data_IF_659519711473
#
_entry.id   IF_659519711473
#
_cell.length_a   1.000
_cell.length_b   1.000
_cell.length_c   1.000
_cell.angle_alpha   90.00
_cell.angle_beta   90.00
_cell.angle_gamma   90.00
#
_symmetry.space_group_name_H-M   'P 1'
#
loop_
_entity.id
_entity.type
_entity.pdbx_description
1 polymer ?
#
# COMPACT_ATOMS: atom_id res chain seq x y z
N UNK A 1 30.87 -32.63 28.53
CA UNK A 1 30.14 -34.19 29.66
C UNK A 1 28.48 -34.19 29.18
N UNK A 2 28.31 -34.60 29.25
CA UNK A 2 26.24 -35.48 29.31
C UNK A 2 25.65 -34.35 28.61
N UNK A 3 24.97 -34.30 27.56
CA UNK A 3 23.66 -35.44 27.22
C UNK A 3 22.39 -35.07 27.96
N UNK A 4 21.27 -35.09 27.15
CA UNK A 4 19.97 -35.32 27.54
C UNK A 4 18.92 -34.76 26.56
N UNK A 5 18.47 -34.83 25.19
CA UNK A 5 17.61 -36.23 24.97
C UNK A 5 16.15 -35.42 24.59
N UNK A 6 15.69 -35.29 23.02
CA UNK A 6 14.44 -35.77 22.80
C UNK A 6 13.15 -35.53 23.55
N UNK A 7 12.37 -34.83 21.93
CA UNK A 7 11.06 -35.63 22.26
C UNK A 7 10.46 -35.71 20.85
N UNK A 8 9.71 -36.17 19.81
CA UNK A 8 9.21 -36.39 18.52
C UNK A 8 7.70 -36.44 18.96
N UNK A 9 6.92 -35.85 17.92
CA UNK A 9 5.34 -36.06 16.96
C UNK A 9 4.31 -36.74 18.11
N UNK A 10 3.35 -36.47 17.40
CA UNK A 10 2.79 -36.83 16.02
C UNK A 10 1.96 -36.03 15.30
N UNK A 11 1.78 -35.41 13.65
CA UNK A 11 1.02 -36.24 12.84
C UNK A 11 -0.48 -36.33 13.07
N UNK A 12 -1.28 -35.37 12.52
CA UNK A 12 -2.90 -35.84 12.43
C UNK A 12 -3.02 -36.08 11.05
N UNK A 13 -3.48 -37.03 10.16
CA UNK A 13 -4.11 -37.27 8.99
C UNK A 13 -5.58 -38.02 9.57
N UNK A 14 -6.35 -37.39 8.51
CA UNK A 14 -7.65 -38.18 8.49
C UNK A 14 -8.42 -37.19 7.21
N UNK A 15 -8.34 -37.87 5.76
CA UNK A 15 -9.75 -38.91 5.05
C UNK A 15 -10.87 -37.40 4.72
N UNK A 16 -11.44 -37.36 4.18
CA UNK A 16 -11.41 -38.27 2.89
C UNK A 16 -13.09 -38.59 2.51
N UNK A 17 -13.71 -37.97 1.61
CA UNK A 17 -14.59 -38.63 1.35
C UNK A 17 -15.74 -38.10 0.26
N UNK A 18 -15.51 -38.45 -0.86
CA UNK A 18 -16.55 -39.12 -2.44
C UNK A 18 -18.08 -39.21 -1.64
N UNK A 19 -19.01 -37.93 -2.28
CA UNK A 19 -20.03 -39.05 -2.65
C UNK A 19 -20.44 -38.84 -4.36
N UNK A 20 -20.91 -39.61 -4.62
CA UNK A 20 -21.54 -40.26 -6.22
C UNK A 20 -22.45 -39.75 -6.43
N UNK A 21 -23.00 -40.38 -7.83
CA UNK A 21 -24.05 -39.29 -8.43
C UNK A 21 -25.46 -40.16 -8.30
N UNK A 22 -25.96 -39.40 -9.13
CA UNK A 22 -27.62 -39.97 -9.78
C UNK A 22 -27.48 -39.18 -11.55
N UNK A 23 -27.70 -40.31 -12.09
CA UNK A 23 -28.36 -40.01 -13.42
C UNK A 23 -29.63 -39.86 -13.62
N UNK A 24 -30.12 -39.00 -14.46
CA UNK A 24 -31.31 -38.78 -15.26
C UNK A 24 -32.79 -39.12 -15.27
N UNK A 25 -33.89 -38.68 -15.86
CA UNK A 25 -34.51 -39.12 -16.58
C UNK A 25 -34.95 -37.91 -17.15
N UNK A 26 -35.26 -37.84 -18.74
CA UNK A 26 -35.93 -36.93 -19.28
C UNK A 26 -37.13 -36.87 -19.04
N UNK A 27 -37.70 -35.52 -19.00
CA UNK A 27 -39.35 -34.94 -19.40
C UNK A 27 -39.13 -33.93 -20.74
N UNK A 28 -39.37 -34.40 -21.80
CA UNK A 28 -39.79 -33.03 -22.74
C UNK A 28 -40.95 -32.70 -22.61
N UNK A 29 -40.78 -31.43 -22.17
CA UNK A 29 -42.32 -30.34 -22.58
C UNK A 29 -41.85 -29.41 -23.38
N UNK A 30 -42.44 -29.31 -24.17
CA UNK A 30 -42.43 -28.28 -25.67
C UNK A 30 -42.53 -27.00 -24.96
N UNK A 31 -41.70 -26.02 -24.69
CA UNK A 31 -42.12 -24.47 -24.69
C UNK A 31 -41.52 -23.83 -26.46
N UNK A 32 -42.64 -22.59 -26.63
CA UNK A 32 -42.44 -21.50 -27.29
C UNK A 32 -41.20 -21.32 -27.87
N UNK A 33 -40.79 -20.69 -29.12
CA UNK A 33 -40.12 -19.80 -29.20
C UNK A 33 -40.23 -18.38 -28.62
N UNK A 34 -39.56 -18.02 -27.25
CA UNK A 34 -39.63 -17.06 -26.76
C UNK A 34 -38.02 -16.17 -27.28
N UNK A 35 -38.29 -15.36 -27.94
CA UNK A 35 -37.16 -13.87 -28.68
C UNK A 35 -36.18 -14.30 -27.34
N UNK A 36 -35.00 -13.78 -28.18
CA UNK A 36 -33.69 -14.10 -26.96
C UNK A 36 -33.82 -12.65 -26.36
N UNK A 37 -33.58 -12.67 -24.71
CA UNK A 37 -33.28 -11.31 -24.58
C UNK A 37 -31.96 -10.96 -24.39
N UNK A 38 -32.02 -9.84 -25.22
CA UNK A 38 -30.45 -8.77 -25.11
C UNK A 38 -30.05 -9.15 -23.76
N UNK A 39 -29.30 -9.93 -23.13
CA UNK A 39 -28.16 -9.74 -22.10
C UNK A 39 -27.41 -8.30 -21.96
N UNK A 40 -27.51 -7.41 -21.98
CA UNK A 40 -26.73 -6.58 -21.01
C UNK A 40 -25.88 -6.36 -20.46
N UNK A 41 -24.52 -7.23 -21.35
CA UNK A 41 -23.78 -6.94 -20.43
C UNK A 41 -22.83 -5.41 -20.03
N UNK A 42 -23.12 -5.42 -19.02
CA UNK A 42 -22.92 -4.02 -18.31
C UNK A 42 -21.33 -4.55 -17.98
N UNK A 43 -20.10 -3.86 -18.31
CA UNK A 43 -18.82 -4.37 -18.19
C UNK A 43 -18.44 -4.26 -16.89
N UNK A 44 -17.78 -4.78 -15.78
CA UNK A 44 -17.46 -4.41 -14.62
C UNK A 44 -17.12 -3.19 -14.64
N UNK A 45 -17.50 -2.82 -13.43
CA UNK A 45 -17.38 -1.31 -13.59
C UNK A 45 -15.72 -1.45 -12.93
N UNK A 46 -14.77 -0.71 -13.89
CA UNK A 46 -13.31 -0.46 -13.75
C UNK A 46 -13.13 -0.12 -12.75
N UNK A 47 -11.95 -0.74 -11.90
CA UNK A 47 -11.50 -0.63 -10.28
C UNK A 47 -11.66 0.47 -9.99
N UNK A 48 -12.71 0.55 -8.76
CA UNK A 48 -12.96 1.53 -7.26
C UNK A 48 -11.47 2.05 -6.82
N UNK A 49 -10.60 2.40 -7.39
CA UNK A 49 -9.21 3.07 -7.17
C UNK A 49 -9.53 4.32 -6.91
N UNK A 50 -9.19 5.27 -6.13
CA UNK A 50 -9.29 6.67 -5.93
C UNK A 50 -7.65 6.86 -5.94
N UNK A 51 -7.34 7.88 -6.84
CA UNK A 51 -6.07 8.69 -7.44
C UNK A 51 -5.73 9.41 -6.18
N UNK A 52 -4.02 9.15 -6.21
CA UNK A 52 -3.65 10.20 -5.46
C UNK A 52 -4.61 11.53 -4.96
N UNK A 53 -4.06 12.56 -4.18
CA UNK A 53 -4.89 13.76 -4.53
C UNK A 53 -3.84 14.80 -4.58
N UNK A 54 -2.67 14.38 -3.95
CA UNK A 54 -1.21 15.25 -3.47
C UNK A 54 -0.03 14.55 -4.90
N UNK A 55 0.46 15.12 -5.55
CA UNK A 55 1.58 14.88 -6.48
C UNK A 55 2.85 15.93 -5.97
N UNK A 56 3.97 15.13 -6.32
CA UNK A 56 5.32 16.11 -6.00
C UNK A 56 6.06 15.83 -7.00
N UNK A 57 6.48 16.48 -7.59
CA UNK A 57 7.68 16.67 -8.61
C UNK A 57 8.73 16.16 -8.69
N UNK A 58 9.53 15.42 -9.09
CA UNK A 58 10.77 14.84 -9.07
C UNK A 58 11.58 15.51 -9.49
N UNK A 59 12.61 15.69 -9.18
CA UNK A 59 14.05 16.82 -9.72
C UNK A 59 15.15 15.55 -9.49
N UNK A 60 15.09 15.01 -10.92
CA UNK A 60 16.28 14.23 -11.00
C UNK A 60 17.45 15.04 -11.31
N UNK A 61 18.41 14.13 -10.67
CA UNK A 61 19.69 14.39 -10.55
C UNK A 61 20.61 13.32 -11.05
N UNK A 62 20.44 12.46 -11.57
CA UNK A 62 20.92 11.38 -12.68
C UNK A 62 20.44 9.87 -12.83
N UNK A 63 20.15 9.41 -13.86
CA UNK A 63 19.59 8.29 -13.97
C UNK A 63 18.09 8.35 -14.92
N UNK A 64 16.91 7.63 -14.70
CA UNK A 64 16.38 7.43 -14.93
C UNK A 64 15.01 7.16 -14.09
N UNK A 65 14.29 8.60 -14.21
CA UNK A 65 13.12 8.89 -12.73
C UNK A 65 12.30 9.30 -12.95
N UNK A 66 10.80 8.60 -12.26
CA UNK A 66 9.50 9.32 -12.86
C UNK A 66 9.31 10.81 -12.28
N UNK A 67 8.30 11.45 -13.34
CA UNK A 67 8.36 12.69 -13.30
C UNK A 67 7.75 13.02 -11.87
N UNK A 68 6.48 12.47 -11.81
CA UNK A 68 5.67 12.61 -10.36
C UNK A 68 5.83 11.60 -9.37
N UNK A 69 5.53 11.61 -7.52
CA UNK A 69 5.31 10.77 -7.01
C UNK A 69 3.70 11.20 -6.37
N UNK A 70 2.67 10.33 -5.91
CA UNK A 70 1.34 10.65 -5.48
C UNK A 70 1.71 10.46 -3.96
N UNK A 71 0.88 11.07 -3.39
CA UNK A 71 0.33 10.35 -2.28
C UNK A 71 -0.92 10.93 -1.86
N UNK A 72 -1.87 10.01 -0.88
CA UNK A 72 -3.16 10.59 0.00
C UNK A 72 -3.03 11.47 1.25
N UNK A 73 -3.30 12.63 1.41
CA UNK A 73 -2.97 13.57 2.30
C UNK A 73 -4.56 13.80 2.38
N UNK A 74 -4.45 13.77 3.80
CA UNK A 74 -6.08 14.31 4.77
C UNK A 74 -5.73 14.97 5.50
N UNK A 75 -6.27 15.60 6.45
CA UNK A 75 -6.90 16.54 7.26
C UNK A 75 -7.74 16.55 7.73
N UNK A 76 -8.42 16.84 9.40
CA UNK A 76 -9.00 16.91 10.42
C UNK A 76 -8.66 17.87 11.41
N UNK A 77 -9.80 19.28 11.22
CA UNK A 77 -9.02 20.51 12.09
C UNK A 77 -10.16 20.11 12.86
N UNK A 78 -9.98 20.66 14.14
CA UNK A 78 -10.17 20.77 15.29
C UNK A 78 -10.05 22.10 16.51
N UNK A 79 -10.60 22.15 17.46
CA UNK A 79 -10.42 23.56 18.19
C UNK A 79 -8.95 23.35 18.62
N UNK A 80 -7.85 24.01 18.35
CA UNK A 80 -6.62 24.04 18.97
C UNK A 80 -5.66 22.97 17.96
N UNK A 81 -6.37 22.64 17.23
CA UNK A 81 -5.06 21.38 16.19
C UNK A 81 -5.92 20.89 15.03
N UNK A 82 -5.03 19.89 14.21
CA UNK A 82 -5.58 18.92 13.32
C UNK A 82 -4.60 17.57 13.09
N UNK A 83 -5.61 17.00 12.56
CA UNK A 83 -4.80 15.25 12.72
C UNK A 83 -4.94 15.02 11.22
N UNK A 84 -3.56 14.58 10.97
CA UNK A 84 -3.14 14.53 9.45
C UNK A 84 -3.37 12.87 9.46
N UNK A 85 -3.53 12.41 7.91
CA UNK A 85 -3.08 11.21 7.51
C UNK A 85 -2.36 11.31 6.26
N UNK A 86 -1.29 10.75 5.96
CA UNK A 86 -0.63 10.27 4.73
C UNK A 86 -0.43 9.01 4.39
N UNK A 87 -0.58 8.70 2.89
CA UNK A 87 -0.27 7.27 2.56
C UNK A 87 0.50 7.90 1.00
N UNK A 88 1.50 6.77 0.74
CA UNK A 88 2.19 6.98 -0.38
C UNK A 88 2.11 5.85 -1.30
N UNK A 89 2.00 6.58 -2.71
CA UNK A 89 2.05 5.43 -3.55
C UNK A 89 3.08 4.93 -3.97
N UNK A 90 3.91 4.12 -3.47
CA UNK A 90 4.99 3.38 -4.05
C UNK A 90 4.58 2.38 -5.15
N UNK A 91 3.62 2.02 -5.43
CA UNK A 91 3.54 0.73 -6.04
C UNK A 91 3.90 1.49 -7.72
N UNK A 92 3.37 2.34 -8.52
CA UNK A 92 4.34 3.01 -9.52
C UNK A 92 5.86 2.95 -9.87
N UNK A 93 6.27 3.15 -8.38
CA UNK A 93 7.91 2.86 -8.45
C UNK A 93 8.95 2.01 -7.64
N UNK A 94 8.05 1.20 -6.82
CA UNK A 94 8.95 -0.02 -6.11
C UNK A 94 8.40 -1.21 -6.33
N UNK A 95 9.46 -2.08 -6.11
CA UNK A 95 8.75 -3.33 -5.23
C UNK A 95 8.55 -3.36 -4.47
N UNK A 96 7.96 -4.41 -3.87
CA UNK A 96 7.78 -5.07 -2.31
C UNK A 96 8.98 -5.58 -1.95
N UNK A 97 9.53 -5.89 -0.57
CA UNK A 97 8.43 -5.55 0.61
C UNK A 97 9.12 -3.64 0.66
N UNK A 98 8.04 -3.20 1.21
CA UNK A 98 8.38 -1.84 1.74
C UNK A 98 8.64 -2.07 3.40
N UNK A 99 9.65 -1.45 3.72
CA UNK A 99 10.33 -1.57 4.76
C UNK A 99 10.04 -0.17 5.65
N UNK A 100 9.62 -0.40 7.56
CA UNK A 100 9.85 1.05 8.44
C UNK A 100 11.49 0.54 8.55
N UNK A 101 12.60 2.22 8.55
CA UNK A 101 13.37 1.76 9.06
C UNK A 101 14.17 2.83 9.65
N UNK A 102 13.09 3.21 10.16
CA UNK A 102 13.13 4.41 11.33
C UNK A 102 11.87 4.63 11.81
N UNK A 103 11.69 5.09 13.13
CA UNK A 103 10.50 5.27 13.92
C UNK A 103 10.51 5.55 14.96
N UNK A 104 10.45 6.94 15.24
CA UNK A 104 10.25 7.84 16.63
C UNK A 104 8.64 8.48 16.59
N UNK A 105 8.77 9.41 17.57
CA UNK A 105 7.94 10.20 18.06
C UNK A 105 7.66 11.78 16.86
N UNK A 106 9.11 12.12 16.29
CA UNK A 106 8.26 13.02 15.31
C UNK A 106 9.49 13.05 13.78
N UNK A 107 9.44 11.29 14.04
CA UNK A 107 10.03 10.94 12.60
C UNK A 107 9.99 9.66 12.20
N UNK A 108 9.49 9.33 10.87
CA UNK A 108 9.50 8.14 9.86
C UNK A 108 10.18 8.22 8.89
N UNK A 109 11.04 7.05 9.15
CA UNK A 109 11.25 6.70 7.01
C UNK A 109 10.98 5.18 6.91
N UNK A 110 10.39 5.22 5.68
CA UNK A 110 10.18 4.10 5.04
C UNK A 110 11.17 4.07 4.06
N UNK A 111 11.44 2.32 3.51
CA UNK A 111 12.78 2.41 2.05
C UNK A 111 11.75 1.03 1.60
N UNK A 112 11.80 1.30 0.24
CA UNK A 112 11.85 -0.06 -0.38
C UNK A 112 12.26 0.07 -1.86
N UNK A 113 12.85 -1.20 -2.11
CA UNK A 113 13.62 -1.59 -3.56
C UNK A 113 12.57 -0.79 -4.90
N UNK A 114 13.50 -0.12 -5.64
CA UNK A 114 13.15 0.70 -7.03
C UNK A 114 12.56 -0.36 -7.87
N UNK A 115 11.43 -0.51 -8.46
CA UNK A 115 11.61 -1.50 -9.50
C UNK A 115 12.95 -0.97 -11.04
N UNK A 116 12.37 -1.87 -12.06
CA UNK A 116 13.54 -1.74 -13.04
C UNK A 116 13.57 -0.90 -13.67
N UNK A 117 12.99 0.03 -14.01
CA UNK A 117 12.36 1.03 -14.53
C UNK A 117 13.09 2.25 -14.35
N UNK A 118 13.44 2.47 -12.89
CA UNK A 118 13.64 2.95 -12.06
C UNK A 118 15.00 3.21 -10.97
N UNK A 119 15.70 1.57 -10.94
CA UNK A 119 16.10 1.20 -10.87
C UNK A 119 18.23 1.83 -10.40
N UNK A 120 17.82 3.06 -11.31
CA UNK A 120 19.23 4.11 -11.32
C UNK A 120 18.73 5.58 -11.12
N UNK A 121 17.40 5.35 -11.04
CA UNK A 121 17.27 6.95 -10.28
C UNK A 121 18.32 7.77 -9.38
N UNK A 122 18.84 8.64 -9.36
CA UNK A 122 18.82 9.68 -8.09
C UNK A 122 18.42 10.76 -8.43
N UNK A 123 17.80 11.11 -7.36
CA UNK A 123 16.89 12.33 -6.98
C UNK A 123 15.91 12.52 -5.84
N UNK A 124 15.53 13.73 -5.54
CA UNK A 124 14.56 13.84 -4.37
C UNK A 124 13.08 14.49 -4.76
N UNK A 125 11.98 14.19 -4.61
CA UNK A 125 10.49 14.83 -4.16
C UNK A 125 10.00 15.89 -3.33
N UNK A 126 10.08 16.98 -3.16
CA UNK A 126 9.19 17.78 -2.14
C UNK A 126 9.11 19.23 -2.54
N UNK A 127 7.75 19.21 -1.96
CA UNK A 127 6.77 19.80 -1.85
C UNK A 127 6.98 21.52 -0.90
N UNK A 128 7.65 22.43 -1.44
CA UNK A 128 7.55 23.82 -0.63
C UNK A 128 6.58 23.98 0.61
N UNK A 129 5.23 23.24 0.50
CA UNK A 129 3.78 23.69 1.09
C UNK A 129 3.36 22.39 2.09
N UNK A 130 4.47 21.24 2.02
CA UNK A 130 4.30 19.96 2.54
C UNK A 130 5.80 19.77 2.91
N UNK A 131 6.41 20.37 3.28
CA UNK A 131 7.84 20.38 3.61
C UNK A 131 8.29 19.28 4.62
N UNK A 132 7.26 18.63 5.16
CA UNK A 132 7.72 17.80 6.43
C UNK A 132 7.83 16.21 5.33
N UNK A 133 7.09 16.23 4.27
CA UNK A 133 7.19 14.94 3.66
C UNK A 133 8.72 14.91 2.31
N UNK A 134 9.59 14.00 2.34
CA UNK A 134 10.11 14.00 1.31
C UNK A 134 10.57 12.38 0.72
N UNK A 135 10.92 12.31 -0.45
CA UNK A 135 11.15 11.17 -1.04
C UNK A 135 12.54 11.34 -1.80
N UNK A 136 12.99 10.26 -1.48
CA UNK A 136 14.92 9.96 -1.95
C UNK A 136 14.85 9.02 -2.28
N UNK A 137 15.29 9.08 -4.10
CA UNK A 137 15.53 8.03 -4.85
C UNK A 137 17.50 8.06 -4.88
N UNK A 138 17.59 6.64 -4.58
CA UNK A 138 19.12 6.44 -4.74
C UNK A 138 19.51 5.22 -4.43
N UNK A 139 21.21 4.65 -4.80
CA UNK A 139 21.18 3.31 -4.66
C UNK A 139 20.04 2.14 -4.77
N UNK A 140 19.24 2.08 -5.82
CA UNK A 140 18.50 1.05 -6.17
C UNK A 140 16.88 1.01 -4.70
N UNK A 141 16.67 2.02 -4.40
CA UNK A 141 15.91 1.92 -2.66
C UNK A 141 15.22 3.60 -3.37
N UNK A 142 13.63 3.47 -3.13
CA UNK A 142 12.99 4.68 -2.93
C UNK A 142 12.88 4.92 -1.33
N UNK A 143 13.23 6.00 -0.27
CA UNK A 143 12.78 6.67 0.67
C UNK A 143 12.06 7.71 1.12
N UNK A 144 10.42 7.76 1.85
CA UNK A 144 9.95 8.08 2.22
C UNK A 144 10.56 8.87 3.51
N UNK A 145 10.59 10.06 3.84
CA UNK A 145 10.70 10.50 4.94
C UNK A 145 9.79 11.98 5.20
N UNK A 146 9.54 11.65 6.53
CA UNK A 146 8.43 12.25 7.39
C UNK A 146 9.03 12.97 8.57
N UNK A 147 9.11 13.93 8.43
CA UNK A 147 10.11 14.33 9.29
C UNK A 147 9.19 15.68 10.33
N UNK A 148 8.74 15.97 11.38
CA UNK A 148 8.05 16.54 12.13
C UNK A 148 9.16 17.40 12.75
N UNK A 149 10.47 17.35 13.00
CA UNK A 149 11.23 18.35 13.94
C UNK A 149 11.51 19.77 13.51
N UNK A 150 10.90 20.29 12.46
CA UNK A 150 11.26 21.82 11.85
C UNK A 150 10.44 22.51 12.38
N UNK A 151 8.84 22.16 12.89
CA UNK A 151 8.72 22.56 13.39
C UNK A 151 8.42 23.48 15.07
N UNK A 152 8.06 24.56 15.47
CA UNK A 152 7.79 24.60 16.63
C UNK A 152 6.60 24.78 17.60
N UNK A 153 5.74 24.21 16.59
CA UNK A 153 4.89 23.57 17.09
C UNK A 153 4.48 22.09 17.84
N UNK A 154 3.75 21.61 18.57
CA UNK A 154 3.37 20.61 19.04
C UNK A 154 2.93 19.56 17.99
N UNK A 155 3.67 18.70 17.65
CA UNK A 155 3.74 17.64 16.26
C UNK A 155 4.41 16.55 16.63
N UNK A 156 3.32 15.68 16.47
CA UNK A 156 3.60 13.80 17.04
C UNK A 156 2.90 12.79 15.87
N UNK A 157 3.88 11.94 15.69
CA UNK A 157 3.45 10.47 14.91
C UNK A 157 3.09 9.60 16.02
N UNK A 158 1.41 10.11 15.56
CA UNK A 158 0.35 9.05 16.57
C UNK A 158 0.31 7.52 16.21
N UNK A 159 0.87 7.12 14.93
CA UNK A 159 0.34 5.55 14.22
C UNK A 159 1.29 5.72 13.14
N UNK A 160 2.60 4.82 12.81
CA UNK A 160 2.93 4.54 11.53
C UNK A 160 2.95 3.23 11.36
N UNK A 161 2.66 2.42 10.28
CA UNK A 161 2.43 1.33 9.84
C UNK A 161 2.71 1.46 8.08
N UNK A 162 2.15 -0.26 7.57
CA UNK A 162 2.39 -0.31 6.18
C UNK A 162 0.85 -0.65 5.67
N UNK A 163 0.09 0.17 4.74
CA UNK A 163 -1.23 -0.28 4.70
C UNK A 163 -1.66 -0.53 2.94
N UNK A 164 -1.49 -2.22 3.22
CA UNK A 164 -1.07 -3.11 1.74
C UNK A 164 0.22 -2.05 0.93
N UNK A 165 1.19 -2.85 1.80
CA UNK A 165 2.85 -2.32 1.26
C UNK A 165 2.86 -0.85 0.96
N UNK A 166 1.97 -0.22 1.26
CA UNK A 166 2.27 1.49 1.33
C UNK A 166 2.57 2.09 2.61
N UNK A 167 3.89 3.10 2.54
CA UNK A 167 3.58 4.45 4.13
C UNK A 167 2.33 4.31 4.49
N UNK A 168 2.15 4.61 5.80
CA UNK A 168 0.67 4.67 6.36
C UNK A 168 1.46 5.59 7.12
N UNK A 169 1.28 6.84 7.61
CA UNK A 169 1.49 7.54 8.68
C UNK A 169 -0.02 8.56 9.18
N UNK A 170 -0.46 8.47 10.32
CA UNK A 170 -0.65 9.63 11.33
C UNK A 170 -0.51 10.01 12.23
N UNK A 171 -0.08 11.58 12.33
CA UNK A 171 0.07 12.40 13.14
C UNK A 171 -0.44 14.04 13.00
N UNK A 172 -0.41 14.28 14.33
CA UNK A 172 -1.41 15.19 14.84
C UNK A 172 -0.24 16.65 14.78
N UNK A 173 -1.28 17.44 14.84
CA UNK A 173 -0.53 19.03 15.01
C UNK A 173 -1.81 19.87 16.15
N UNK A 174 -0.95 20.14 17.35
CA UNK A 174 -2.09 20.37 18.72
C UNK A 174 -1.16 21.54 19.19
N UNK A 175 -2.15 22.70 19.73
CA UNK A 175 -1.53 24.30 20.74
C UNK A 175 -1.50 23.80 22.09
#
# INVERSE_FOLDING_TARGET
>A
MTWHLRKLSPIALLVGMAIAGCSTPNNSTAESPSTPAATSSVPPTEATFVAPNVEFEVVAESGTCPETVGLWESGWSFEGGADHTVVVDFRPIAQQPTQIVQSDERRVVYEAPLNEAFADCFGTARSPSLSMYTLRFGNGTVQFDLDLTEDDGFREIRHADLSVDRPYVYWRAAE
#
